data_IF_371134115733
#
_entry.id   IF_371134115733
#
_cell.length_a   1.000
_cell.length_b   1.000
_cell.length_c   1.000
_cell.angle_alpha   90.00
_cell.angle_beta   90.00
_cell.angle_gamma   90.00
#
_symmetry.space_group_name_H-M   'P 1'
#
loop_
_entity.id
_entity.type
_entity.pdbx_description
1 polymer ?
#
# COMPACT_ATOMS: atom_id res chain seq x y z
N UNK A 1 -36.10 -73.18 -45.71
CA UNK A 1 -35.28 -73.05 -44.93
C UNK A 1 -34.77 -71.91 -44.33
N UNK A 2 -34.58 -71.26 -43.15
CA UNK A 2 -34.53 -69.95 -42.69
C UNK A 2 -33.08 -69.44 -42.82
N UNK A 3 -32.73 -68.22 -42.87
CA UNK A 3 -32.12 -67.54 -41.82
C UNK A 3 -32.20 -66.35 -42.13
N UNK A 4 -32.36 -65.50 -40.85
CA UNK A 4 -32.92 -64.00 -40.36
C UNK A 4 -32.10 -63.57 -39.49
N UNK A 5 -30.77 -63.39 -39.61
CA UNK A 5 -30.30 -62.92 -38.87
C UNK A 5 -29.69 -61.12 -39.04
N UNK A 6 -30.66 -60.59 -37.67
CA UNK A 6 -30.76 -59.15 -37.27
C UNK A 6 -29.51 -58.87 -36.37
N UNK A 7 -28.78 -57.85 -37.07
CA UNK A 7 -27.88 -57.33 -36.31
C UNK A 7 -28.02 -56.18 -35.50
N UNK A 8 -28.37 -56.30 -34.19
CA UNK A 8 -29.03 -54.95 -33.27
C UNK A 8 -27.92 -54.30 -33.40
N UNK A 9 -27.39 -52.95 -33.74
CA UNK A 9 -26.71 -52.06 -33.69
C UNK A 9 -26.86 -51.36 -32.20
N UNK A 10 -26.35 -51.39 -31.32
CA UNK A 10 -26.44 -50.17 -29.85
C UNK A 10 -26.41 -48.91 -30.08
N UNK A 11 -27.98 -48.08 -29.81
CA UNK A 11 -28.01 -46.62 -29.28
C UNK A 11 -26.99 -46.05 -29.16
N UNK A 12 -25.98 -45.61 -29.62
CA UNK A 12 -25.16 -44.49 -28.96
C UNK A 12 -25.71 -42.86 -28.52
N UNK A 13 -25.79 -43.40 -27.11
CA UNK A 13 -26.10 -42.10 -26.52
C UNK A 13 -25.38 -41.08 -26.32
N UNK A 14 -25.92 -40.02 -27.30
CA UNK A 14 -24.90 -38.90 -27.23
C UNK A 14 -25.37 -38.00 -25.98
N UNK A 15 -24.13 -37.34 -25.26
CA UNK A 15 -23.77 -36.97 -24.04
C UNK A 15 -23.87 -35.61 -25.05
N UNK A 16 -24.52 -34.80 -25.29
CA UNK A 16 -24.36 -33.22 -25.43
C UNK A 16 -24.00 -32.63 -24.45
N UNK A 17 -22.65 -32.38 -24.43
CA UNK A 17 -22.06 -31.44 -23.27
C UNK A 17 -22.22 -30.47 -23.87
N UNK A 18 -23.38 -29.87 -22.75
CA UNK A 18 -23.99 -28.05 -23.16
C UNK A 18 -23.13 -26.95 -22.70
N UNK A 19 -22.12 -26.37 -23.81
CA UNK A 19 -20.91 -25.79 -23.75
C UNK A 19 -21.49 -24.12 -24.03
N UNK A 20 -22.06 -24.06 -22.90
CA UNK A 20 -22.23 -22.37 -22.80
C UNK A 20 -20.86 -21.41 -22.48
N UNK A 21 -20.61 -21.14 -23.79
CA UNK A 21 -19.09 -20.20 -24.01
C UNK A 21 -20.02 -18.62 -23.35
N UNK A 22 -19.02 -17.84 -23.05
CA UNK A 22 -19.24 -16.35 -23.12
C UNK A 22 -18.72 -15.83 -24.82
N UNK A 23 -19.82 -15.16 -24.96
CA UNK A 23 -20.11 -14.28 -26.14
C UNK A 23 -18.87 -13.83 -26.02
N UNK A 24 -17.72 -13.11 -27.26
CA UNK A 24 -17.02 -12.56 -27.26
C UNK A 24 -17.26 -11.45 -27.53
N UNK A 25 -18.46 -10.27 -27.62
CA UNK A 25 -18.93 -9.10 -26.99
C UNK A 25 -18.96 -9.13 -25.88
N UNK A 26 -19.47 -9.87 -25.16
CA UNK A 26 -19.66 -9.91 -23.46
C UNK A 26 -18.12 -9.58 -22.91
N UNK A 27 -16.98 -9.98 -23.01
CA UNK A 27 -15.77 -10.16 -22.86
C UNK A 27 -14.97 -8.76 -23.32
N UNK A 28 -15.65 -8.19 -24.43
CA UNK A 28 -15.36 -6.76 -25.24
C UNK A 28 -15.90 -5.44 -24.25
N UNK A 29 -17.27 -5.73 -23.95
CA UNK A 29 -17.73 -4.66 -22.75
C UNK A 29 -17.15 -4.82 -21.66
N UNK A 30 -17.05 -5.56 -21.12
CA UNK A 30 -15.98 -5.84 -19.67
C UNK A 30 -14.87 -5.24 -19.90
N UNK A 31 -13.85 -5.48 -20.69
CA UNK A 31 -12.61 -4.73 -21.09
C UNK A 31 -12.44 -3.37 -21.59
N UNK A 32 -14.05 -3.08 -21.52
CA UNK A 32 -14.35 -1.64 -22.09
C UNK A 32 -14.67 -0.54 -20.78
N UNK A 33 -15.64 -1.87 -19.36
CA UNK A 33 -15.74 -1.19 -18.48
C UNK A 33 -14.09 -1.16 -17.33
N UNK A 34 -13.51 -2.25 -17.40
CA UNK A 34 -12.30 -2.39 -16.80
C UNK A 34 -11.07 -1.40 -17.32
N UNK A 35 -11.23 -0.39 -18.62
CA UNK A 35 -10.27 0.31 -18.99
C UNK A 35 -10.84 1.95 -18.60
N UNK A 36 -12.01 2.03 -18.82
CA UNK A 36 -12.36 3.52 -18.03
C UNK A 36 -12.07 3.49 -16.97
N UNK A 37 -11.91 2.82 -15.95
CA UNK A 37 -12.05 2.26 -14.31
C UNK A 37 -10.57 2.75 -13.93
N UNK A 38 -9.58 1.96 -15.00
CA UNK A 38 -8.08 2.51 -15.27
C UNK A 38 -7.72 3.22 -15.70
N UNK A 39 -7.97 3.79 -16.67
CA UNK A 39 -7.70 4.85 -17.00
C UNK A 39 -8.06 6.33 -16.12
N UNK A 40 -8.52 6.48 -15.03
CA UNK A 40 -9.05 7.63 -13.90
C UNK A 40 -8.16 6.92 -12.98
N UNK A 41 -8.27 5.50 -12.18
CA UNK A 41 -7.58 5.48 -11.25
C UNK A 41 -6.05 5.48 -11.10
N UNK A 42 -5.51 4.90 -11.98
CA UNK A 42 -3.64 5.34 -12.37
C UNK A 42 -3.32 6.30 -12.15
N UNK A 43 -3.82 7.87 -12.12
CA UNK A 43 -3.20 8.93 -11.94
C UNK A 43 -3.22 9.30 -10.99
N UNK A 44 -4.74 9.27 -10.61
CA UNK A 44 -4.46 9.74 -9.04
C UNK A 44 -3.68 8.38 -7.95
N UNK A 45 -3.74 7.47 -8.13
CA UNK A 45 -2.79 6.81 -7.34
C UNK A 45 -1.71 6.67 -7.12
N UNK A 46 -0.68 7.57 -8.42
CA UNK A 46 0.36 8.19 -7.81
C UNK A 46 0.66 8.89 -7.09
N UNK A 47 -0.21 9.97 -7.13
CA UNK A 47 0.12 11.43 -5.89
C UNK A 47 -0.39 11.06 -4.88
N UNK A 48 -1.36 10.06 -4.70
CA UNK A 48 -1.48 9.48 -3.38
C UNK A 48 -0.45 8.89 -2.44
N UNK A 49 0.53 7.65 -2.94
CA UNK A 49 1.59 7.39 -2.64
C UNK A 49 2.49 8.22 -1.78
N UNK A 50 2.44 9.00 -2.74
CA UNK A 50 3.78 10.20 -2.53
C UNK A 50 3.52 10.73 -1.05
N UNK A 51 2.15 11.08 -1.21
CA UNK A 51 1.84 12.12 0.06
C UNK A 51 1.45 11.55 1.26
N UNK A 52 1.50 9.97 0.96
CA UNK A 52 1.42 8.96 2.06
C UNK A 52 2.34 8.46 2.42
N UNK A 53 3.41 8.62 1.44
CA UNK A 53 5.13 8.26 2.15
C UNK A 53 5.87 9.92 2.90
N UNK A 54 5.18 10.71 2.08
CA UNK A 54 5.40 11.53 3.12
C UNK A 54 4.74 11.91 4.32
N UNK A 55 3.62 11.53 4.59
CA UNK A 55 2.81 11.79 5.74
C UNK A 55 3.09 10.99 6.86
N UNK A 56 3.64 9.96 6.31
CA UNK A 56 4.34 8.48 7.20
C UNK A 56 5.78 9.15 7.78
N UNK A 57 5.96 9.37 6.79
CA UNK A 57 7.91 10.44 7.13
C UNK A 57 8.32 11.35 8.20
N UNK A 58 6.76 12.41 8.04
CA UNK A 58 6.64 13.21 9.45
C UNK A 58 6.11 12.79 10.44
N UNK A 59 5.41 11.78 10.37
CA UNK A 59 4.78 11.23 11.83
C UNK A 59 5.52 10.46 12.35
N UNK A 60 6.40 9.63 11.83
CA UNK A 60 7.72 8.94 12.43
C UNK A 60 9.17 9.44 12.74
N UNK A 61 9.36 10.87 12.08
CA UNK A 61 10.34 11.77 12.99
C UNK A 61 10.15 12.48 14.29
N UNK A 62 8.12 12.87 13.95
CA UNK A 62 7.89 13.66 15.17
C UNK A 62 8.15 12.74 16.46
N UNK A 63 7.86 11.21 16.43
CA UNK A 63 7.78 9.97 17.62
C UNK A 63 9.36 9.68 17.42
N UNK A 64 10.07 10.17 16.79
CA UNK A 64 12.07 9.75 16.85
C UNK A 64 11.85 10.81 17.75
N UNK A 65 11.72 12.17 17.62
CA UNK A 65 12.26 13.42 18.52
C UNK A 65 11.38 13.30 19.60
N UNK A 66 10.71 13.07 19.91
CA UNK A 66 9.92 12.72 21.26
C UNK A 66 10.64 11.78 21.93
N UNK A 67 10.81 10.42 21.22
CA UNK A 67 11.55 9.39 22.01
C UNK A 67 12.76 9.66 22.29
N UNK A 68 13.34 10.59 21.49
CA UNK A 68 15.27 10.66 21.54
C UNK A 68 14.97 11.58 22.74
N UNK A 69 14.75 12.81 22.45
CA UNK A 69 14.14 14.03 23.84
C UNK A 69 13.97 13.43 25.00
N UNK A 70 13.03 12.46 25.18
CA UNK A 70 12.89 11.56 26.56
C UNK A 70 13.91 10.85 26.82
N UNK A 71 15.14 10.85 25.87
CA UNK A 71 16.03 9.92 26.18
C UNK A 71 17.50 10.35 26.76
N UNK A 72 17.47 11.98 26.25
CA UNK A 72 18.17 12.71 26.42
C UNK A 72 18.15 13.04 27.99
N UNK A 73 16.65 13.63 28.39
CA UNK A 73 16.23 14.04 29.32
C UNK A 73 16.44 12.81 30.34
N UNK A 74 16.34 11.24 30.52
CA UNK A 74 16.02 10.47 31.30
C UNK A 74 17.76 10.06 32.05
N UNK A 75 18.48 9.80 30.63
CA UNK A 75 19.89 9.38 31.13
C UNK A 75 20.69 10.77 31.30
N UNK A 76 20.32 12.18 31.64
CA UNK A 76 20.86 13.21 31.39
C UNK A 76 22.35 13.63 30.98
N UNK A 77 22.11 13.32 29.74
CA UNK A 77 22.93 13.44 28.47
C UNK A 77 22.46 14.74 27.74
N UNK A 78 23.67 15.17 27.11
CA UNK A 78 23.66 16.39 25.65
C UNK A 78 23.48 15.42 24.24
N UNK A 79 23.23 16.12 23.50
CA UNK A 79 22.65 15.57 22.08
C UNK A 79 24.40 15.97 21.57
N UNK A 80 24.46 14.34 21.15
CA UNK A 80 25.31 14.55 20.51
C UNK A 80 25.45 13.23 19.07
N UNK A 81 25.61 13.49 17.98
CA UNK A 81 25.74 12.50 16.50
C UNK A 81 25.84 11.49 16.67
N UNK A 82 26.78 11.09 17.35
CA UNK A 82 27.41 9.78 17.70
C UNK A 82 25.87 8.89 18.15
N UNK A 83 25.54 9.38 19.46
CA UNK A 83 24.26 8.83 20.37
C UNK A 83 23.26 9.14 19.95
N UNK A 84 22.61 9.71 18.63
CA UNK A 84 21.60 9.63 17.62
C UNK A 84 21.83 8.75 16.92
N UNK A 85 23.26 8.54 16.27
CA UNK A 85 23.26 7.75 15.28
C UNK A 85 22.81 6.22 15.89
N UNK A 86 23.68 6.26 17.09
CA UNK A 86 23.50 4.42 18.18
C UNK A 86 21.98 4.83 18.07
N UNK A 87 20.92 5.50 18.60
CA UNK A 87 19.71 5.37 19.49
C UNK A 87 18.84 4.89 18.21
N UNK A 88 18.79 5.60 17.09
CA UNK A 88 18.30 5.25 15.51
C UNK A 88 18.16 4.15 14.99
N UNK A 89 19.81 3.70 15.11
CA UNK A 89 19.74 2.30 14.71
C UNK A 89 19.22 1.45 15.41
N UNK A 90 19.43 1.78 16.49
CA UNK A 90 19.18 0.69 17.87
C UNK A 90 17.50 0.39 18.11
N UNK A 91 16.39 1.59 18.09
CA UNK A 91 15.16 1.63 17.91
C UNK A 91 14.44 1.46 16.52
N UNK A 92 14.85 2.05 15.62
CA UNK A 92 14.39 2.16 14.39
C UNK A 92 14.56 1.75 13.35
N UNK A 93 14.15 0.20 12.59
CA UNK A 93 14.25 -0.27 11.42
C UNK A 93 13.77 0.66 10.60
N UNK A 94 12.67 1.38 9.84
CA UNK A 94 12.77 2.21 9.12
C UNK A 94 11.94 3.57 9.45
N UNK A 95 12.40 4.82 8.99
CA UNK A 95 11.68 5.91 9.34
C UNK A 95 11.01 6.56 8.42
N UNK A 96 11.58 6.14 7.14
CA UNK A 96 11.28 6.92 5.75
C UNK A 96 10.84 5.57 4.82
N UNK A 97 9.80 5.82 4.48
CA UNK A 97 9.68 4.55 3.34
C UNK A 97 10.53 4.79 2.03
N UNK A 98 11.13 5.84 2.10
CA UNK A 98 12.08 6.24 0.56
C UNK A 98 13.42 5.79 1.07
N UNK A 99 13.96 5.68 2.24
CA UNK A 99 15.35 5.25 2.69
C UNK A 99 15.77 6.38 2.61
N UNK A 100 15.05 7.82 3.21
CA UNK A 100 15.66 9.17 3.92
C UNK A 100 16.98 9.09 5.07
N UNK A 101 17.41 9.83 4.86
CA UNK A 101 18.58 10.08 5.75
C UNK A 101 18.51 10.74 7.26
N UNK A 102 18.43 9.92 7.78
CA UNK A 102 17.82 11.22 9.47
C UNK A 102 18.75 11.88 10.08
N UNK A 103 18.55 12.99 10.51
CA UNK A 103 19.40 14.00 10.81
C UNK A 103 18.79 14.40 12.16
N UNK A 104 19.30 14.67 13.43
CA UNK A 104 18.95 15.62 14.65
C UNK A 104 19.65 16.99 14.17
N UNK A 105 19.13 18.17 14.62
CA UNK A 105 20.04 19.44 14.47
C UNK A 105 18.46 20.03 15.14
N UNK A 106 19.57 21.30 15.85
CA UNK A 106 19.19 22.24 16.67
C UNK A 106 17.55 21.87 17.16
N UNK A 107 17.29 20.82 17.96
CA UNK A 107 16.09 19.73 18.43
C UNK A 107 15.07 19.48 17.94
N UNK A 108 15.37 19.85 16.17
CA UNK A 108 14.64 18.80 15.57
C UNK A 108 14.94 17.92 15.12
N UNK A 109 14.19 16.65 14.52
CA UNK A 109 14.98 15.56 13.90
C UNK A 109 14.26 15.75 12.58
N UNK A 110 15.21 15.74 11.47
CA UNK A 110 14.89 16.40 9.66
C UNK A 110 15.05 15.03 9.10
N UNK A 111 14.62 14.76 8.11
CA UNK A 111 14.69 13.98 6.69
C UNK A 111 15.11 14.83 5.48
N UNK A 112 16.55 13.98 4.99
CA UNK A 112 16.92 14.36 3.74
C UNK A 112 15.82 14.28 2.53
N UNK A 113 14.69 13.84 2.54
CA UNK A 113 14.02 13.25 1.15
C UNK A 113 12.83 14.71 1.75
N UNK A 114 12.30 14.06 2.38
CA UNK A 114 11.55 15.01 2.74
C UNK A 114 11.46 15.61 4.22
N UNK A 115 11.82 17.10 3.84
CA UNK A 115 12.41 18.25 4.64
C UNK A 115 11.33 17.99 5.73
N UNK A 116 11.91 17.87 6.84
CA UNK A 116 11.09 18.43 8.39
C UNK A 116 11.17 20.15 8.33
N UNK A 117 10.13 20.60 7.47
CA UNK A 117 9.63 22.39 7.72
C UNK A 117 8.54 21.99 8.54
N UNK A 118 8.81 22.74 9.89
CA UNK A 118 7.73 23.12 10.36
C UNK A 118 6.38 23.79 10.48
N UNK A 119 5.86 23.57 8.94
CA UNK A 119 4.39 24.01 8.59
C UNK A 119 3.61 22.92 8.96
N UNK A 120 2.66 22.78 9.92
CA UNK A 120 1.39 22.38 9.79
C UNK A 120 0.97 22.86 9.07
N UNK A 121 0.73 21.42 7.61
CA UNK A 121 -0.66 21.55 6.82
C UNK A 121 -1.74 21.61 8.10
N UNK A 122 -2.14 22.49 8.82
CA UNK A 122 -3.76 22.60 8.61
C UNK A 122 -4.24 22.47 7.90
N UNK A 123 -4.40 20.96 6.98
CA UNK A 123 -5.10 20.45 5.93
C UNK A 123 -5.52 19.44 6.84
N UNK A 124 -7.30 19.23 7.93
CA UNK A 124 -7.88 18.64 7.63
C UNK A 124 -7.87 17.08 6.91
N UNK A 125 -7.50 16.04 7.66
CA UNK A 125 -7.69 14.61 7.17
C UNK A 125 -9.29 14.66 7.65
N UNK A 126 -9.65 14.31 5.79
CA UNK A 126 -11.17 14.26 5.79
C UNK A 126 -11.34 12.73 5.75
N UNK A 127 -11.31 12.15 6.98
CA UNK A 127 -11.76 10.44 7.14
C UNK A 127 -11.44 10.07 8.67
N UNK A 128 -11.99 10.13 9.40
CA UNK A 128 -12.13 8.99 10.38
C UNK A 128 -12.15 9.03 11.90
N UNK A 129 -12.60 10.00 12.17
CA UNK A 129 -13.17 10.15 13.54
C UNK A 129 -13.82 9.49 13.69
N UNK A 130 -13.88 8.00 14.16
CA UNK A 130 -15.08 6.79 15.04
C UNK A 130 -14.93 7.37 16.59
N UNK A 131 -15.51 8.06 17.33
CA UNK A 131 -15.72 8.55 18.56
C UNK A 131 -16.92 6.76 19.48
N UNK A 132 -15.64 6.52 19.79
CA UNK A 132 -16.93 5.88 21.24
C UNK A 132 -16.26 4.83 22.04
N UNK A 133 -15.86 6.00 22.97
CA UNK A 133 -15.70 5.27 24.48
C UNK A 133 -16.34 6.69 25.32
#
# INVERSE_FOLDING_TARGET
MLNKNKVKIGEKKSIYKNSYGYTLIELIIVLAILGTIVAVAVPTLAGFRSRAEENICVANLKTVERMYTAFLVENNVDHEDSIFDQFHINHFDEVCPLGGIIIYENGIVKCSVHGNEGQQPEEESPGGEVPWL
#
